data_IF_126382140973
#
_entry.id   IF_126382140973
#
_cell.length_a   1.000
_cell.length_b   1.000
_cell.length_c   1.000
_cell.angle_alpha   90.00
_cell.angle_beta   90.00
_cell.angle_gamma   90.00
#
_symmetry.space_group_name_H-M   'P 1'
#
loop_
_entity.id
_entity.type
_entity.pdbx_description
1 polymer ?
#
# COMPACT_ATOMS: atom_id res chain seq x y z
N UNK A 1 -20.44 -22.09 -1.08
CA UNK A 1 -19.79 -21.78 -2.03
C UNK A 1 -20.27 -19.85 -1.27
N UNK A 2 -19.86 -19.45 -0.59
CA UNK A 2 -19.62 -18.09 0.07
C UNK A 2 -18.49 -17.35 0.22
N UNK A 3 -17.44 -17.31 -0.59
CA UNK A 3 -16.60 -17.91 -0.67
C UNK A 3 -15.31 -16.92 -0.97
N UNK A 4 -15.98 -15.41 -1.49
CA UNK A 4 -14.71 -14.38 -1.49
C UNK A 4 -15.59 -13.03 -1.05
N UNK A 5 -16.89 -12.95 -1.36
CA UNK A 5 -18.11 -12.16 -0.80
C UNK A 5 -18.01 -11.60 0.41
N UNK A 6 -18.18 -12.55 1.11
CA UNK A 6 -18.21 -13.02 2.47
C UNK A 6 -16.41 -12.50 3.39
N UNK A 7 -15.59 -12.87 2.46
CA UNK A 7 -14.41 -13.33 3.32
C UNK A 7 -13.82 -11.15 2.54
N UNK A 8 -14.08 -10.54 1.61
CA UNK A 8 -14.06 -9.47 1.35
C UNK A 8 -14.77 -8.36 1.97
N UNK A 9 -15.70 -8.57 2.68
CA UNK A 9 -16.76 -7.97 3.55
C UNK A 9 -15.85 -8.28 5.13
N UNK A 10 -15.70 -9.24 5.43
CA UNK A 10 -14.99 -9.42 6.35
C UNK A 10 -13.58 -8.44 6.66
N UNK A 11 -12.65 -8.61 5.46
CA UNK A 11 -11.48 -8.17 5.93
C UNK A 11 -11.19 -6.48 5.90
N UNK A 12 -12.28 -5.64 4.68
CA UNK A 12 -12.38 -4.30 4.95
C UNK A 12 -13.15 -3.91 6.25
N UNK A 13 -14.17 -4.43 6.43
CA UNK A 13 -15.23 -3.89 7.47
C UNK A 13 -14.73 -4.50 8.95
N UNK A 14 -13.90 -5.53 9.41
CA UNK A 14 -13.61 -5.31 10.35
C UNK A 14 -12.56 -5.77 11.02
N UNK A 15 -11.16 -6.20 10.25
CA UNK A 15 -9.92 -6.67 10.20
C UNK A 15 -9.10 -5.47 9.65
N UNK A 16 -9.52 -4.81 8.54
CA UNK A 16 -8.84 -3.34 8.28
C UNK A 16 -9.76 -2.00 9.01
N UNK A 17 -8.24 -1.43 10.14
CA UNK A 17 -8.75 -0.88 11.28
C UNK A 17 -7.82 0.65 10.57
N UNK A 18 -6.67 0.16 9.99
CA UNK A 18 -6.12 1.45 9.66
C UNK A 18 -4.91 1.10 8.33
N UNK A 19 -4.16 1.62 7.50
CA UNK A 19 -3.73 2.04 6.30
C UNK A 19 -2.57 1.24 6.20
N UNK A 20 -1.49 1.01 7.67
CA UNK A 20 -0.94 0.11 7.85
C UNK A 20 -0.92 -1.42 8.16
N UNK A 21 -2.41 -1.86 8.35
CA UNK A 21 -2.77 -2.99 8.45
C UNK A 21 -3.45 -3.41 6.63
N UNK A 22 -3.26 -2.73 6.02
CA UNK A 22 -3.62 -3.20 4.19
C UNK A 22 -3.04 -4.08 4.12
N UNK A 23 -3.47 -5.38 3.95
CA UNK A 23 -2.26 -6.64 3.58
C UNK A 23 -2.78 -6.01 1.52
N UNK A 24 -2.24 -5.03 1.16
CA UNK A 24 -1.69 -5.46 -0.40
C UNK A 24 -0.24 -4.52 -0.50
N UNK A 25 0.60 -5.13 -1.13
CA UNK A 25 1.33 -4.54 -1.91
C UNK A 25 1.72 -3.98 -2.98
N UNK A 26 0.48 -4.12 -3.83
CA UNK A 26 0.35 -4.26 -4.99
C UNK A 26 0.83 -2.70 -5.56
N UNK A 27 0.80 -1.45 -4.72
CA UNK A 27 1.58 -0.33 -5.48
C UNK A 27 2.39 -0.25 -5.07
N UNK A 28 3.42 -1.37 -4.70
CA UNK A 28 4.49 -0.70 -4.23
C UNK A 28 5.80 -1.63 -5.33
N UNK A 29 6.86 -0.77 -6.11
CA UNK A 29 7.73 -1.45 -6.30
C UNK A 29 8.68 -1.84 -6.01
N UNK A 30 9.07 -3.55 -5.84
CA UNK A 30 9.79 -4.07 -5.76
C UNK A 30 11.63 -4.00 -5.71
N UNK A 31 11.20 -2.54 -6.76
CA UNK A 31 12.82 -2.92 -7.45
C UNK A 31 13.38 -1.23 -6.62
N UNK A 32 14.81 -1.35 -6.33
CA UNK A 32 15.36 -0.34 -5.76
C UNK A 32 15.52 0.93 -6.88
N UNK A 33 14.84 2.20 -5.97
CA UNK A 33 15.34 3.22 -6.72
C UNK A 33 17.02 3.41 -7.45
N UNK A 34 16.95 4.28 -8.41
CA UNK A 34 18.40 4.15 -8.53
C UNK A 34 19.01 5.83 -7.86
N UNK A 35 20.02 5.56 -7.72
CA UNK A 35 21.06 6.55 -6.94
C UNK A 35 20.97 8.18 -7.61
N UNK A 36 20.30 8.44 -9.15
CA UNK A 36 20.39 9.67 -9.16
C UNK A 36 18.87 10.07 -8.95
N UNK A 37 17.99 9.07 -8.91
CA UNK A 37 16.44 9.42 -8.58
C UNK A 37 16.37 9.61 -7.07
N UNK A 38 17.44 8.83 -6.12
CA UNK A 38 17.26 9.47 -4.87
C UNK A 38 17.03 11.17 -4.73
N UNK A 39 18.34 12.00 -5.30
CA UNK A 39 18.57 12.70 -5.15
C UNK A 39 17.44 14.20 -5.67
N UNK A 40 16.61 13.61 -6.65
CA UNK A 40 15.61 14.22 -7.25
C UNK A 40 14.51 14.43 -5.99
N UNK A 41 14.08 13.35 -5.54
CA UNK A 41 13.45 12.94 -4.60
C UNK A 41 12.85 13.93 -3.36
N UNK A 42 15.11 14.19 -3.14
CA UNK A 42 14.67 15.17 -1.08
C UNK A 42 14.60 16.50 -1.84
N UNK A 43 14.33 16.98 -3.19
CA UNK A 43 13.06 18.48 -3.95
C UNK A 43 12.44 18.14 -3.90
N UNK A 44 11.71 17.02 -3.24
CA UNK A 44 9.89 17.24 -3.86
C UNK A 44 9.59 17.13 -2.03
N UNK A 45 8.54 18.12 -2.29
CA UNK A 45 8.03 18.46 -0.87
C UNK A 45 7.34 17.23 -0.03
N UNK A 46 6.92 17.06 1.19
CA UNK A 46 7.01 15.92 1.97
C UNK A 46 5.45 15.51 1.71
N UNK A 47 4.62 16.66 1.77
CA UNK A 47 3.53 16.57 2.14
C UNK A 47 2.42 16.43 0.81
N UNK A 48 1.84 15.69 0.66
CA UNK A 48 0.95 15.15 -0.25
C UNK A 48 -0.44 15.57 0.02
#
# INVERSE_FOLDING_TARGET
MTSVHEDVQNYYGQQLQQSADLKTDACCTKAQIPSFIKEIIKKVHPEV
#
